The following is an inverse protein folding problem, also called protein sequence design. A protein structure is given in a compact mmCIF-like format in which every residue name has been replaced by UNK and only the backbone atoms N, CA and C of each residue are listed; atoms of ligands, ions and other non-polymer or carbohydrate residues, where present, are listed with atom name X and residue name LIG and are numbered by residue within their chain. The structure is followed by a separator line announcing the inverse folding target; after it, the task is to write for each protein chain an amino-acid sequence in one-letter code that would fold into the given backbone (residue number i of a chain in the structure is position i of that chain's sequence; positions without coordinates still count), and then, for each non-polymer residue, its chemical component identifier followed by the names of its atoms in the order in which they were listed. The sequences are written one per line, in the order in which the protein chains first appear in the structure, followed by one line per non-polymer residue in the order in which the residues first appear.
data_IF_225714187232
#
_entry.id   IF_225714187232
#
_cell.length_a   1.000
_cell.length_b   1.000
_cell.length_c   1.000
_cell.angle_alpha   90.00
_cell.angle_beta   90.00
_cell.angle_gamma   90.00
#
_symmetry.space_group_name_H-M   'P 1'
#
loop_
_entity.id
_entity.type
_entity.pdbx_description
1 polymer ?
#
# COMPACT_ATOMS: atom_id res chain seq x y z
N UNK A 1 -12.95 -36.86 16.64
CA UNK A 1 -11.97 -36.58 15.68
C UNK A 1 -12.26 -35.26 15.20
N UNK A 2 -13.08 -34.40 15.21
CA UNK A 2 -13.59 -33.07 15.04
C UNK A 2 -13.08 -32.13 16.01
N UNK A 3 -13.14 -32.69 17.24
CA UNK A 3 -13.17 -32.00 18.48
C UNK A 3 -11.81 -32.34 18.76
N UNK A 4 -10.73 -33.32 18.22
CA UNK A 4 -9.53 -33.48 18.20
C UNK A 4 -8.81 -32.45 17.60
N UNK A 5 -9.19 -32.09 16.29
CA UNK A 5 -8.68 -31.52 15.30
C UNK A 5 -8.29 -30.00 15.85
N UNK A 6 -9.33 -29.63 16.53
CA UNK A 6 -9.60 -28.31 17.03
C UNK A 6 -8.92 -28.24 18.27
N UNK A 7 -9.16 -29.21 19.03
CA UNK A 7 -7.66 -29.24 20.32
C UNK A 7 -6.51 -29.04 20.24
N UNK A 8 -6.09 -29.54 18.66
CA UNK A 8 -4.70 -29.25 18.29
C UNK A 8 -4.43 -28.02 17.59
N UNK A 9 -5.45 -27.29 16.84
CA UNK A 9 -5.05 -26.27 16.57
C UNK A 9 -4.87 -25.07 17.75
N UNK A 10 -5.87 -25.27 18.86
CA UNK A 10 -5.66 -24.70 20.22
C UNK A 10 -4.34 -24.30 20.54
N UNK A 11 -3.71 -25.12 20.72
CA UNK A 11 -2.16 -25.72 21.15
C UNK A 11 -2.05 -25.87 21.84
N UNK A 12 -3.24 -26.21 23.18
CA UNK A 12 -3.58 -26.90 24.05
C UNK A 12 -2.77 -28.32 24.52
N UNK A 13 -2.05 -28.50 25.74
CA UNK A 13 -1.38 -29.71 25.91
C UNK A 13 -2.47 -31.02 25.82
N UNK A 14 -2.93 -31.79 25.13
CA UNK A 14 -3.69 -32.98 25.59
C UNK A 14 -3.49 -34.08 26.15
N UNK A 15 -2.63 -34.29 26.76
CA UNK A 15 -2.64 -34.58 28.30
C UNK A 15 -3.25 -34.42 29.36
N UNK A 16 -2.81 -33.04 29.52
CA UNK A 16 -3.36 -32.36 30.75
C UNK A 16 -4.85 -32.51 30.56
N UNK A 17 -5.42 -31.86 29.21
CA UNK A 17 -6.52 -31.94 28.73
C UNK A 17 -7.44 -33.01 28.52
N UNK A 18 -6.88 -34.28 28.45
CA UNK A 18 -8.10 -35.64 28.36
C UNK A 18 -8.43 -35.72 30.03
N UNK A 19 -7.65 -35.22 30.96
CA UNK A 19 -7.86 -35.30 32.13
C UNK A 19 -9.31 -34.52 32.78
N UNK A 20 -9.10 -33.13 31.92
CA UNK A 20 -10.47 -32.48 32.22
C UNK A 20 -11.72 -32.84 32.03
N UNK A 21 -12.64 -31.86 32.53
CA UNK A 21 -14.26 -32.01 32.29
C UNK A 21 -14.25 -31.64 30.87
N UNK A 22 -15.67 -31.97 30.27
CA UNK A 22 -15.88 -32.19 28.51
C UNK A 22 -16.24 -30.11 28.34
N UNK A 23 -16.73 -29.70 29.63
CA UNK A 23 -16.88 -28.02 29.13
C UNK A 23 -15.41 -27.78 29.14
N UNK A 24 -14.55 -27.51 29.75
CA UNK A 24 -13.03 -27.43 29.08
C UNK A 24 -12.38 -27.92 27.70
N UNK A 25 -12.67 -29.41 27.34
CA UNK A 25 -12.22 -29.67 26.33
C UNK A 25 -13.34 -28.70 25.23
N UNK A 26 -14.27 -28.46 25.48
CA UNK A 26 -15.24 -27.86 24.52
C UNK A 26 -14.64 -26.49 24.32
N UNK A 27 -14.21 -25.68 25.55
CA UNK A 27 -13.98 -24.45 25.33
C UNK A 27 -12.36 -24.29 24.36
N UNK A 28 -11.60 -25.31 24.59
CA UNK A 28 -9.75 -25.07 23.94
C UNK A 28 -10.56 -25.73 22.74
N UNK A 29 -11.85 -26.54 21.96
CA UNK A 29 -12.01 -26.41 20.63
C UNK A 29 -12.30 -25.51 19.94
N UNK A 30 -13.04 -24.80 21.00
CA UNK A 30 -14.09 -23.08 20.31
C UNK A 30 -12.70 -22.28 19.84
N UNK A 31 -11.76 -22.21 20.79
CA UNK A 31 -10.61 -21.29 20.60
C UNK A 31 -9.35 -21.79 19.62
N UNK A 32 -9.27 -23.08 19.66
CA UNK A 32 -8.96 -24.07 18.34
C UNK A 32 -9.99 -23.59 16.84
N UNK A 33 -10.90 -23.69 16.78
CA UNK A 33 -12.05 -23.31 16.04
C UNK A 33 -11.81 -21.80 15.06
N UNK A 34 -11.61 -20.98 15.88
CA UNK A 34 -11.24 -19.65 15.89
C UNK A 34 -10.11 -19.41 15.43
N UNK A 35 -8.91 -20.05 15.95
CA UNK A 35 -7.34 -20.07 15.14
C UNK A 35 -7.35 -20.62 13.61
N UNK A 36 -8.31 -21.70 13.51
CA UNK A 36 -7.81 -22.67 12.30
C UNK A 36 -9.43 -21.68 11.18
N UNK A 37 -10.43 -20.82 11.55
CA UNK A 37 -11.33 -20.22 10.88
C UNK A 37 -10.23 -19.11 10.15
N UNK A 38 -9.76 -18.22 10.99
CA UNK A 38 -8.99 -17.52 11.13
C UNK A 38 -7.56 -17.79 9.85
N UNK A 39 -7.02 -18.82 10.06
CA UNK A 39 -6.09 -18.93 8.93
C UNK A 39 -6.39 -19.36 7.43
N UNK A 40 -8.00 -19.72 7.89
CA UNK A 40 -8.78 -20.12 6.50
C UNK A 40 -9.31 -18.68 5.76
N UNK A 41 -9.31 -18.02 6.49
CA UNK A 41 -10.19 -16.84 5.86
C UNK A 41 -8.64 -15.83 5.17
N UNK A 42 -7.50 -15.97 6.02
CA UNK A 42 -6.23 -15.41 5.86
C UNK A 42 -5.73 -15.79 4.40
N UNK A 43 -5.90 -17.54 4.20
CA UNK A 43 -5.80 -17.96 3.25
C UNK A 43 -6.33 -17.35 1.56
N UNK A 44 -7.84 -17.63 2.13
CA UNK A 44 -8.21 -16.74 1.08
C UNK A 44 -8.06 -15.06 0.75
N UNK A 45 -8.29 -14.38 1.59
CA UNK A 45 -7.91 -13.21 1.75
C UNK A 45 -6.40 -12.74 0.59
N UNK A 46 -5.18 -13.83 1.81
CA UNK A 46 -3.88 -13.25 0.70
C UNK A 46 -4.01 -14.31 -0.60
N UNK A 47 -4.89 -15.27 -1.20
CA UNK A 47 -4.73 -15.54 -2.62
C UNK A 47 -5.39 -14.80 -3.43
N UNK A 48 -6.21 -14.29 -3.24
CA UNK A 48 -6.95 -13.22 -3.71
C UNK A 48 -6.22 -11.55 -3.91
N UNK A 49 -6.07 -11.08 -3.52
CA UNK A 49 -4.23 -10.15 -3.01
C UNK A 49 -3.39 -10.54 -3.79
N UNK A 50 -2.93 -11.71 -3.76
CA UNK A 50 -2.18 -12.22 -4.87
C UNK A 50 -2.15 -12.51 -5.84
N UNK A 51 -3.42 -13.26 -6.63
CA UNK A 51 -3.41 -12.99 -7.77
C UNK A 51 -4.12 -11.64 -8.77
N UNK A 52 -4.43 -10.46 -7.89
CA UNK A 52 -5.03 -9.19 -8.02
C UNK A 52 -3.31 -8.56 -8.41
N UNK A 53 -2.10 -9.49 -8.22
CA UNK A 53 -1.02 -8.39 -8.25
C UNK A 53 -0.29 -9.51 -9.48
N UNK A 54 -0.50 -11.22 -9.18
CA UNK A 54 0.64 -12.06 -9.96
C UNK A 54 -0.06 -12.44 -11.19
N UNK A 55 -1.46 -12.54 -11.64
CA UNK A 55 -1.95 -12.38 -12.80
C UNK A 55 -2.42 -13.41 -12.79
N UNK A 56 -1.85 -15.10 -11.87
CA UNK A 56 -1.85 -16.39 -11.72
C UNK A 56 -2.30 -17.03 -10.45
N UNK A 57 -3.13 -18.08 -11.22
CA UNK A 57 -4.22 -18.59 -10.24
C UNK A 57 -3.18 -19.44 -9.21
N UNK A 58 -2.04 -20.21 -9.82
CA UNK A 58 -1.47 -21.23 -9.58
C UNK A 58 -0.46 -20.62 -8.14
N UNK A 59 0.12 -19.62 -8.34
CA UNK A 59 1.12 -19.05 -7.83
C UNK A 59 0.29 -18.10 -6.80
N UNK A 60 -0.68 -17.76 -7.00
CA UNK A 60 -1.62 -16.55 -5.66
C UNK A 60 -2.17 -18.29 -4.82
N UNK A 61 -2.82 -19.61 -5.00
CA UNK A 61 -3.13 -20.44 -4.48
C UNK A 61 -1.52 -20.68 -3.61
N UNK A 62 -0.59 -21.01 -3.85
CA UNK A 62 0.43 -21.51 -3.88
C UNK A 62 0.81 -20.93 -2.61
N UNK A 63 0.97 -19.41 -2.82
CA UNK A 63 1.42 -18.19 -1.33
C UNK A 63 0.10 -17.68 -0.32
N UNK A 64 -0.83 -18.03 -1.28
CA UNK A 64 -2.18 -17.67 0.09
C UNK A 64 -1.78 -19.11 1.15
N UNK A 65 -1.95 -20.14 0.41
CA UNK A 65 -1.77 -21.40 1.46
C UNK A 65 -0.57 -21.12 2.55
N UNK A 66 0.69 -20.84 1.79
CA UNK A 66 1.75 -20.52 2.68
C UNK A 66 1.47 -19.34 3.57
N UNK A 67 0.98 -18.66 3.33
CA UNK A 67 0.69 -17.12 3.96
C UNK A 67 -0.36 -17.76 5.25
N UNK A 68 -1.35 -18.47 5.08
CA UNK A 68 -2.13 -18.87 5.89
C UNK A 68 -1.59 -19.90 6.89
N UNK A 69 -0.63 -20.70 6.70
CA UNK A 69 -0.09 -21.69 7.01
C UNK A 69 0.66 -20.77 8.49
N UNK A 70 1.56 -19.27 8.01
CA UNK A 70 2.16 -18.48 8.57
C UNK A 70 1.13 -18.08 9.61
N UNK A 71 -0.27 -17.55 9.37
CA UNK A 71 -0.47 -17.10 10.31
C UNK A 71 -0.95 -18.23 11.20
N UNK A 72 -2.01 -19.40 10.72
CA UNK A 72 -2.21 -20.60 11.65
C UNK A 72 -1.47 -21.07 12.60
N UNK A 73 0.08 -20.93 12.21
CA UNK A 73 1.16 -21.11 13.36
C UNK A 73 1.26 -19.77 14.29
N UNK A 74 1.07 -19.17 14.01
CA UNK A 74 1.41 -17.71 14.68
C UNK A 74 0.31 -17.76 15.56
N UNK A 75 -0.85 -17.24 15.00
CA UNK A 75 -1.99 -17.65 15.97
C UNK A 75 -1.91 -18.50 16.92
N UNK A 76 -1.72 -20.17 16.92
CA UNK A 76 -1.61 -21.54 17.75
C UNK A 76 0.07 -21.00 18.37
N UNK A 77 0.77 -20.45 18.27
CA UNK A 77 2.03 -20.37 18.93
C UNK A 77 1.44 -19.32 20.05
N UNK A 78 0.81 -18.15 19.57
CA UNK A 78 0.47 -17.01 20.58
C UNK A 78 -0.55 -18.01 22.05
N UNK A 79 -1.73 -18.47 21.10
CA UNK A 79 -3.03 -19.19 22.25
C UNK A 79 -1.91 -19.96 23.03
N UNK A 80 -0.89 -20.49 22.56
CA UNK A 80 -0.16 -21.44 23.64
C UNK A 80 0.63 -21.09 24.55
N UNK A 81 0.79 -19.69 24.32
CA UNK A 81 2.07 -18.78 25.26
C UNK A 81 1.22 -18.25 26.44
N UNK A 82 0.20 -17.92 25.94
CA UNK A 82 -0.97 -17.23 26.71
C UNK A 82 -1.27 -18.00 27.38
N UNK A 83 -0.61 -17.93 28.76
CA UNK A 83 -1.07 -18.94 30.21
C UNK A 83 -1.64 -17.49 31.33
N UNK A 84 -2.74 -18.14 31.16
CA UNK A 84 -3.60 -17.63 32.44
C UNK A 84 -2.84 -16.79 33.84
N UNK A 85 -2.65 -16.02 34.09
CA UNK A 85 -2.26 -16.27 35.52
C UNK A 85 -2.78 -14.90 36.29
N UNK A 86 -2.82 -14.57 37.45
CA UNK A 86 -3.66 -13.45 38.59
C UNK A 86 -3.46 -12.47 38.39
N UNK A 87 -2.36 -12.09 37.47
CA UNK A 87 -2.57 -10.80 36.47
C UNK A 87 -2.84 -9.99 35.21
N UNK A 88 -3.85 -9.58 35.33
CA UNK A 88 -4.28 -9.65 33.91
C UNK A 88 -3.50 -8.05 33.00
N UNK A 89 -3.15 -7.40 33.62
CA UNK A 89 -2.27 -6.59 32.93
C UNK A 89 -1.01 -7.44 32.63
N UNK A 90 -0.50 -8.36 32.76
CA UNK A 90 0.68 -8.91 32.39
C UNK A 90 0.51 -9.88 31.08
N UNK A 91 -0.89 -10.47 31.03
CA UNK A 91 -1.61 -11.22 29.96
C UNK A 91 -1.33 -10.33 28.65
N UNK A 92 -1.97 -9.13 29.11
CA UNK A 92 -2.30 -8.25 27.95
C UNK A 92 -1.22 -7.53 27.52
N UNK A 93 -0.03 -7.28 28.09
CA UNK A 93 1.11 -6.86 27.67
C UNK A 93 1.69 -7.87 26.88
N UNK A 94 1.57 -9.33 27.14
CA UNK A 94 2.39 -10.55 26.27
C UNK A 94 1.28 -10.55 25.30
N UNK A 95 0.35 -10.03 25.03
CA UNK A 95 -0.76 -10.24 23.95
C UNK A 95 -0.41 -8.81 22.65
N UNK A 96 0.34 -8.19 23.32
CA UNK A 96 0.54 -6.54 22.67
C UNK A 96 0.95 -7.23 21.43
N UNK A 97 2.25 -7.22 21.18
CA UNK A 97 3.23 -7.89 19.70
C UNK A 97 2.09 -8.55 18.84
N UNK A 98 1.37 -9.52 19.19
CA UNK A 98 0.13 -9.91 18.45
C UNK A 98 -0.87 -8.77 17.95
N UNK A 99 -1.47 -7.93 18.89
CA UNK A 99 -2.76 -6.85 18.42
C UNK A 99 -2.12 -6.30 17.18
N UNK A 100 -1.09 -5.54 17.27
CA UNK A 100 -0.07 -4.56 16.66
C UNK A 100 0.35 -5.36 15.46
N UNK A 101 0.55 -6.93 15.03
CA UNK A 101 0.40 -7.84 14.03
C UNK A 101 -0.78 -8.03 13.30
N UNK A 102 -1.37 -8.15 14.21
CA UNK A 102 -3.37 -8.30 13.63
C UNK A 102 -3.63 -6.84 13.06
N UNK A 103 -3.96 -5.51 13.43
CA UNK A 103 -3.54 -4.90 12.60
C UNK A 103 -3.24 -4.31 11.33
N UNK A 104 -1.40 -4.66 11.22
CA UNK A 104 -0.89 -4.82 10.32
C UNK A 104 -1.77 -5.59 9.19
N UNK A 105 -1.93 -6.81 9.37
CA UNK A 105 -2.67 -7.57 8.89
C UNK A 105 -3.71 -7.51 8.38
N UNK A 106 -4.83 -6.82 9.32
CA UNK A 106 -6.21 -6.07 8.76
C UNK A 106 -5.70 -4.97 8.12
N UNK A 107 -4.98 -4.13 7.76
CA UNK A 107 -4.84 -3.09 7.24
C UNK A 107 -4.46 -3.39 5.94
N UNK A 108 -3.49 -4.63 5.33
CA UNK A 108 -2.86 -5.44 4.39
C UNK A 108 -4.35 -6.20 3.33
N UNK A 109 -4.96 -6.97 4.40
CA UNK A 109 -5.91 -7.74 3.67
C UNK A 109 -7.24 -6.33 3.23
N UNK A 110 -7.43 -5.78 3.95
CA UNK A 110 -8.58 -4.44 3.85
C UNK A 110 -7.77 -4.13 2.54
N UNK A 111 -7.15 -3.17 2.32
CA UNK A 111 -7.02 -2.44 0.94
C UNK A 111 -7.17 -3.34 -0.29
N UNK A 112 -7.03 -4.08 -0.60
CA UNK A 112 -7.57 -5.07 -1.93
C UNK A 112 -8.53 -5.56 -1.98
N UNK A 113 -9.42 -5.57 -0.91
CA UNK A 113 -11.11 -6.06 -1.04
C UNK A 113 -11.98 -5.09 -1.00
N UNK A 114 -11.17 -4.19 -0.12
CA UNK A 114 -12.05 -2.75 -0.27
C UNK A 114 -12.43 -2.33 -1.88
N UNK A 115 -10.96 -2.26 -2.27
CA UNK A 115 -10.74 -1.84 -4.29
C UNK A 115 -11.82 -2.91 -4.99
N UNK A 116 -12.35 -4.15 -4.06
CA UNK A 116 -13.06 -4.87 -5.42
C UNK A 116 -14.55 -4.65 -4.75
N UNK A 117 -14.50 -4.41 -3.54
CA UNK A 117 -16.03 -4.63 -2.97
C UNK A 117 -16.58 -3.35 -3.51
N UNK A 118 -16.13 -2.03 -3.85
CA UNK A 118 -16.38 -1.24 -3.83
C UNK A 118 -15.50 -0.69 -5.83
N UNK A 119 -15.40 -1.97 -6.41
CA UNK A 119 -15.15 -1.16 -7.92
C UNK A 119 -15.70 -0.77 -8.82
N UNK A 120 -17.84 -1.00 -8.43
CA UNK A 120 -18.49 -0.23 -9.26
C UNK A 120 -18.56 1.06 -8.38
N UNK A 121 -18.66 1.32 -7.53
CA UNK A 121 -18.58 2.97 -6.99
C UNK A 121 -17.39 3.41 -7.73
N UNK A 122 -16.29 3.30 -7.16
CA UNK A 122 -14.81 3.31 -7.68
C UNK A 122 -14.90 4.06 -9.64
N UNK A 123 -15.72 2.92 -9.88
CA UNK A 123 -15.77 2.85 -11.74
C UNK A 123 -16.75 4.08 -11.74
N UNK A 124 -17.70 4.55 -11.33
CA UNK A 124 -18.35 5.67 -10.92
C UNK A 124 -18.30 6.97 -11.04
N UNK A 125 -16.67 7.04 -9.87
CA UNK A 125 -16.08 8.16 -9.69
C UNK A 125 -15.34 8.59 -10.40
N UNK A 126 -14.49 7.44 -11.26
CA UNK A 126 -13.41 7.55 -11.88
C UNK A 126 -14.12 8.00 -13.48
N UNK A 127 -15.34 7.97 -14.14
CA UNK A 127 -16.24 8.11 -15.11
C UNK A 127 -16.61 9.86 -15.13
N UNK A 128 -17.12 10.24 -13.45
CA UNK A 128 -16.99 11.56 -13.49
C UNK A 128 -15.68 12.25 -13.56
N UNK A 129 -14.83 11.86 -12.92
CA UNK A 129 -13.24 12.06 -12.98
C UNK A 129 -12.81 12.75 -14.41
N UNK A 130 -13.04 11.26 -15.38
CA UNK A 130 -12.71 11.68 -16.52
C UNK A 130 -13.68 12.68 -17.72
N UNK A 131 -14.90 12.78 -17.29
CA UNK A 131 -15.54 13.63 -17.98
C UNK A 131 -15.51 14.94 -17.57
N UNK A 132 -15.11 15.04 -16.31
CA UNK A 132 -14.53 16.88 -16.04
C UNK A 132 -13.21 16.78 -16.28
N UNK A 133 -12.03 15.77 -16.64
CA UNK A 133 -10.40 16.43 -17.19
C UNK A 133 -11.14 16.12 -18.80
N UNK A 134 -12.45 15.78 -19.38
CA UNK A 134 -12.28 15.99 -20.83
C UNK A 134 -12.95 17.06 -20.70
N UNK A 135 -14.16 17.59 -20.41
CA UNK A 135 -14.49 19.05 -20.10
C UNK A 135 -13.44 20.27 -20.06
N UNK A 136 -12.64 20.19 -19.36
CA UNK A 136 -11.50 20.79 -19.04
C UNK A 136 -10.15 21.14 -20.15
N UNK A 137 -9.77 19.46 -20.17
CA UNK A 137 -9.22 19.44 -21.48
C UNK A 137 -9.69 20.29 -22.54
N UNK A 138 -10.55 20.33 -23.38
CA UNK A 138 -11.70 20.46 -24.59
C UNK A 138 -12.02 22.13 -24.02
N UNK A 139 -11.81 23.09 -22.69
CA UNK A 139 -12.04 24.37 -22.83
C UNK A 139 -10.18 24.60 -22.66
N UNK A 140 -9.23 23.99 -22.45
CA UNK A 140 -7.68 24.50 -22.47
C UNK A 140 -7.71 24.64 -24.06
N UNK A 141 -7.84 23.48 -24.45
CA UNK A 141 -7.60 23.51 -26.50
C UNK A 141 -8.44 24.55 -26.53
N UNK A 142 -9.93 24.92 -26.40
CA UNK A 142 -10.67 25.85 -27.06
C UNK A 142 -10.00 27.61 -26.96
N UNK A 143 -9.67 27.48 -25.55
CA UNK A 143 -9.00 28.83 -25.04
C UNK A 143 -7.51 29.29 -26.12
N UNK A 144 -7.03 28.04 -26.78
CA UNK A 144 -5.86 28.10 -27.57
C UNK A 144 -6.27 28.71 -29.16
N UNK A 145 -7.17 28.57 -29.61
CA UNK A 145 -7.60 28.69 -30.85
C UNK A 145 -8.56 29.28 -31.08
N UNK A 146 -9.53 30.11 -30.09
CA UNK A 146 -10.50 30.76 -30.20
C UNK A 146 -9.79 32.18 -30.71
N UNK A 147 -8.31 32.97 -30.42
CA UNK A 147 -8.34 34.06 -30.71
C UNK A 147 -8.08 33.99 -32.07
N UNK A 148 -7.28 33.22 -32.66
CA UNK A 148 -7.04 32.96 -34.23
C UNK A 148 -8.12 33.08 -35.02
N UNK A 149 -9.12 32.61 -34.54
CA UNK A 149 -10.47 32.16 -34.93
C UNK A 149 -11.42 33.74 -34.82
N UNK A 150 -10.92 33.81 -33.85
CA UNK A 150 -11.83 35.44 -33.85
C UNK A 150 -10.87 36.77 -34.91
N UNK A 151 -9.73 36.68 -34.83
CA UNK A 151 -8.67 37.17 -35.96
C UNK A 151 -9.38 36.98 -37.39
N UNK A 152 -9.43 35.98 -37.84
CA UNK A 152 -10.04 35.43 -38.51
C UNK A 152 -11.15 36.09 -39.02
N UNK A 153 -12.06 36.10 -38.16
CA UNK A 153 -13.39 36.65 -38.37
C UNK A 153 -13.35 37.95 -37.97
N UNK A 154 -12.39 38.71 -37.33
CA UNK A 154 -12.26 40.48 -37.61
C UNK A 154 -11.62 40.76 -39.40
N UNK A 155 -11.27 39.87 -39.50
CA UNK A 155 -10.44 40.17 -41.11
C UNK A 155 -11.53 39.92 -42.18
N UNK A 156 -12.31 38.99 -41.76
CA UNK A 156 -13.37 38.95 -42.85
C UNK A 156 -14.37 40.14 -42.96
N UNK A 157 -15.05 40.40 -41.32
CA UNK A 157 -15.89 41.53 -41.36
C UNK A 157 -15.03 42.70 -42.04
N UNK A 158 -13.96 42.80 -41.22
CA UNK A 158 -13.08 44.47 -42.17
C UNK A 158 -13.39 44.52 -43.86
N UNK A 159 -12.78 43.37 -43.95
CA UNK A 159 -12.83 43.34 -45.49
C UNK A 159 -14.03 43.54 -46.53
N UNK A 160 -15.36 42.94 -45.76
CA UNK A 160 -17.16 43.15 -46.02
C UNK A 160 -17.30 44.46 -45.56
N UNK A 161 -16.87 45.13 -45.04
CA UNK A 161 -17.25 46.89 -44.60
C UNK A 161 -16.48 47.34 -45.70
N UNK A 162 -15.24 46.99 -46.27
CA UNK A 162 -14.84 47.84 -46.95
C UNK A 162 -15.34 48.14 -48.51
N UNK A 163 -15.76 46.42 -48.89
CA UNK A 163 -16.27 46.67 -49.91
C UNK A 163 -17.67 47.34 -49.46
N UNK A 164 -18.49 47.21 -48.97
CA UNK A 164 -19.77 47.82 -48.76
C UNK A 164 -19.74 49.53 -48.21
N UNK A 165 -18.49 49.92 -47.98
CA UNK A 165 -17.98 51.40 -48.06
C UNK A 165 -18.14 51.53 -50.02
N UNK A 166 -17.43 51.19 -50.20
CA UNK A 166 -16.63 51.70 -51.55
C UNK A 166 -18.23 51.40 -52.43
N UNK A 167 -19.37 50.58 -52.47
CA UNK A 167 -19.87 50.27 -52.76
C UNK A 167 -21.19 51.52 -52.70
N UNK A 168 -21.26 51.73 -51.63
CA UNK A 168 -21.95 53.55 -51.00
C UNK A 168 -21.15 54.55 -51.95
N UNK A 169 -19.79 54.35 -52.12
CA UNK A 169 -19.58 55.54 -52.70
C UNK A 169 -19.40 55.51 -54.38
N UNK A 170 -19.71 54.08 -54.72
CA UNK A 170 -20.01 54.16 -56.32
C UNK A 170 -21.92 54.78 -56.31
N UNK A 171 -22.77 54.21 -55.55
CA UNK A 171 -23.72 54.45 -55.85
C UNK A 171 -23.97 56.17 -56.04
N UNK A 172 -23.55 56.34 -54.40
CA UNK A 172 -23.57 58.17 -54.61
C UNK A 172 -22.76 58.68 -55.92
N UNK A 173 -22.03 58.52 -56.16
CA UNK A 173 -21.02 58.78 -57.55
C UNK A 173 -22.46 58.79 -59.00
N UNK A 174 -22.95 57.92 -58.68
CA UNK A 174 -24.10 57.13 -59.88
C UNK A 174 -25.12 58.16 -59.79
N UNK A 175 -25.86 58.56 -58.32
CA UNK A 175 -27.14 59.46 -58.11
C UNK A 175 -26.54 60.57 -58.92
N UNK A 176 -25.24 61.36 -58.38
CA UNK A 176 -24.56 62.70 -58.86
C UNK A 176 -24.18 62.50 -60.16
N UNK A 177 -23.90 61.79 -60.84
CA UNK A 177 -24.43 61.77 -62.20
C UNK A 177 -25.60 61.91 -63.21
N UNK A 178 -26.53 61.21 -62.70
CA UNK A 178 -27.74 60.97 -62.69
C UNK A 178 -28.36 62.01 -62.97
N UNK A 179 -28.30 62.97 -62.04
CA UNK A 179 -28.85 64.44 -61.64
C UNK A 179 -29.02 65.26 -62.41
N UNK A 180 -27.74 65.60 -62.42
CA UNK A 180 -26.43 66.42 -63.39
C UNK A 180 -26.97 66.22 -64.81
N UNK A 181 -27.51 65.20 -65.68
CA UNK A 181 -28.33 64.60 -66.49
C UNK A 181 -29.77 64.88 -66.35
N UNK A 182 -29.87 64.54 -65.82
CA UNK A 182 -32.04 64.97 -65.45
C UNK A 182 -32.01 66.38 -65.06
N UNK A 183 -30.80 67.17 -64.73
CA UNK A 183 -30.83 68.77 -64.49
C UNK A 183 -31.48 69.30 -63.23
N UNK A 184 -31.41 68.17 -62.33
CA UNK A 184 -32.26 68.29 -61.16
C UNK A 184 -31.36 69.01 -59.58
N UNK A 185 -30.23 68.86 -60.38
CA UNK A 185 -28.78 69.28 -59.54
C UNK A 185 -27.33 69.84 -60.30
N UNK A 186 -26.32 70.46 -60.16
CA UNK A 186 -25.47 70.97 -60.43
C UNK A 186 -25.80 72.13 -61.40
N UNK A 187 -25.49 71.94 -62.73
CA UNK A 187 -25.41 73.11 -63.42
C UNK A 187 -27.25 72.77 -64.00
N UNK A 188 -27.65 72.78 -63.58
CA UNK A 188 -29.12 72.53 -63.68
C UNK A 188 -29.82 72.69 -65.13
N UNK A 189 -28.98 72.17 -66.06
CA UNK A 189 -29.13 72.22 -67.77
C UNK A 189 -29.38 70.68 -68.06
N UNK A 190 -30.74 70.03 -68.79
CA UNK A 190 -30.99 69.02 -68.91
C UNK A 190 -29.78 68.54 -70.20
N UNK A 191 -29.45 67.41 -70.12
CA UNK A 191 -28.35 66.94 -71.21
C UNK A 191 -27.17 66.37 -70.69
N UNK A 192 -26.62 65.75 -71.67
CA UNK A 192 -25.13 65.20 -71.73
C UNK A 192 -24.09 65.80 -71.46
N UNK A 193 -23.57 67.03 -71.21
CA UNK A 193 -22.56 67.73 -70.77
C UNK A 193 -21.18 67.65 -70.67
N UNK A 194 -20.20 68.75 -70.98
CA UNK A 194 -19.32 68.32 -70.56
C UNK A 194 -18.67 67.50 -69.13
N UNK A 195 -19.61 68.49 -67.64
CA UNK A 195 -19.81 68.21 -66.40
C UNK A 195 -20.31 67.03 -66.30
N UNK A 196 -21.35 66.76 -66.83
CA UNK A 196 -21.69 65.60 -67.12
C UNK A 196 -20.21 64.09 -67.36
N UNK A 197 -20.18 64.30 -68.49
CA UNK A 197 -18.83 63.15 -68.95
C UNK A 197 -17.86 63.08 -67.71
N UNK A 198 -17.31 64.47 -67.15
CA UNK A 198 -16.35 64.33 -65.89
C UNK A 198 -16.68 63.72 -64.29
N UNK A 199 -18.05 64.23 -64.37
CA UNK A 199 -18.77 63.43 -63.16
C UNK A 199 -18.80 61.47 -63.58
N UNK A 200 -19.42 61.27 -65.00
CA UNK A 200 -19.51 60.07 -65.25
C UNK A 200 -18.08 59.23 -65.48
N UNK A 201 -16.85 59.99 -65.44
CA UNK A 201 -15.27 59.44 -65.89
C UNK A 201 -15.24 59.14 -64.29
N UNK A 202 -15.63 59.88 -63.73
CA UNK A 202 -14.76 59.30 -61.86
C UNK A 202 -16.01 58.25 -61.58
N UNK A 203 -17.23 58.30 -61.87
CA UNK A 203 -18.06 56.56 -61.55
C UNK A 203 -17.64 55.95 -61.97
N UNK A 204 -17.21 55.79 -63.36
CA UNK A 204 -17.00 54.62 -63.97
C UNK A 204 -14.94 54.26 -63.80
N UNK A 205 -14.26 55.72 -63.09
CA UNK A 205 -13.24 54.76 -62.04
C UNK A 205 -13.15 54.34 -61.12
N UNK A 206 -14.28 54.79 -60.33
CA UNK A 206 -14.61 54.11 -58.89
C UNK A 206 -15.18 52.93 -59.18
N UNK A 207 -15.89 52.49 -60.02
CA UNK A 207 -17.02 51.41 -60.45
C UNK A 207 -15.84 50.25 -61.24
N UNK A 208 -14.66 50.47 -61.70
CA UNK A 208 -13.58 49.94 -61.89
C UNK A 208 -12.56 49.05 -60.23
N UNK A 209 -12.45 50.14 -59.75
CA UNK A 209 -11.84 50.21 -58.28
C UNK A 209 -12.27 49.35 -57.52
N UNK A 210 -14.21 49.36 -57.24
CA UNK A 210 -14.74 48.54 -56.83
C UNK A 210 -14.26 47.02 -57.16
N UNK A 211 -14.71 47.27 -58.67
CA UNK A 211 -14.55 45.60 -58.85
C UNK A 211 -13.05 45.01 -58.99
N UNK A 212 -11.96 45.67 -58.49
CA UNK A 212 -10.74 45.28 -58.49
C UNK A 212 -11.06 44.73 -57.00
N UNK A 213 -11.31 45.63 -56.32
CA UNK A 213 -11.76 45.40 -54.60
C UNK A 213 -12.27 44.44 -54.55
N UNK A 214 -13.77 44.26 -54.82
CA UNK A 214 -13.97 42.95 -54.87
C UNK A 214 -13.71 41.49 -55.09
N UNK A 215 -12.75 41.56 -56.32
CA UNK A 215 -12.09 40.49 -56.48
C UNK A 215 -10.66 39.68 -55.74
N UNK A 216 -10.24 41.38 -55.00
CA UNK A 216 -8.95 41.76 -54.57
C UNK A 216 -9.87 40.68 -52.75
N UNK A 217 -10.57 41.25 -52.13
CA UNK A 217 -11.40 40.94 -50.91
C UNK A 217 -11.93 39.74 -50.88
N UNK A 218 -12.61 39.24 -51.94
CA UNK A 218 -13.23 38.03 -51.99
C UNK A 218 -11.96 36.84 -51.85
N UNK A 219 -10.96 37.13 -52.54
CA UNK A 219 -9.54 36.06 -52.33
C UNK A 219 -9.02 35.57 -51.23
N UNK A 220 -9.06 37.34 -49.87
CA UNK A 220 -8.65 37.35 -48.86
C UNK A 220 -9.59 36.53 -48.02
N UNK A 221 -11.27 36.70 -48.35
CA UNK A 221 -12.08 36.28 -47.16
C UNK A 221 -12.15 34.87 -47.62
N UNK A 222 -12.13 34.60 -49.05
CA UNK A 222 -11.79 32.64 -48.93
C UNK A 222 -10.83 32.16 -48.45
N UNK A 223 -8.96 32.98 -48.80
CA UNK A 223 -8.46 32.02 -48.03
C UNK A 223 -8.64 32.34 -46.59
N UNK A 224 -9.14 32.78 -45.11
CA UNK A 224 -9.40 33.13 -44.18
C UNK A 224 -10.23 31.99 -43.55
N UNK A 225 -11.42 32.14 -44.73
CA UNK A 225 -12.35 31.09 -44.34
C UNK A 225 -11.69 29.42 -44.29
N UNK A 226 -11.02 29.06 -45.09
CA UNK A 226 -9.95 27.86 -45.71
C UNK A 226 -9.04 27.47 -44.21
N UNK A 227 -8.95 28.91 -43.42
CA UNK A 227 -7.50 28.53 -43.02
C UNK A 227 -8.26 28.50 -41.22
N UNK A 228 -10.11 29.21 -41.50
CA UNK A 228 -10.74 28.76 -39.93
C UNK A 228 -11.46 27.59 -40.38
N UNK A 229 -11.25 26.57 -41.31
CA UNK A 229 -11.53 25.56 -41.71
C UNK A 229 -10.68 24.57 -41.01
N UNK A 230 -8.94 24.70 -41.54
CA UNK A 230 -8.45 24.20 -41.46
C UNK A 230 -7.59 24.14 -39.38
N UNK A 231 -7.96 25.37 -38.33
CA UNK A 231 -8.30 25.55 -37.49
C UNK A 231 -9.11 24.68 -36.77
N UNK A 232 -10.34 24.33 -37.22
CA UNK A 232 -11.62 23.58 -36.55
C UNK A 232 -10.43 22.18 -36.82
N UNK A 233 -10.34 21.76 -37.92
CA UNK A 233 -10.11 20.47 -38.28
C UNK A 233 -8.64 19.87 -37.18
N UNK A 234 -7.97 21.02 -37.29
CA UNK A 234 -6.79 20.84 -36.08
C UNK A 234 -7.31 20.91 -34.69
N UNK A 235 -8.16 21.51 -34.22
CA UNK A 235 -9.24 21.35 -32.87
C UNK A 235 -9.42 20.03 -33.04
N UNK A 236 -10.31 19.73 -33.54
CA UNK A 236 -11.27 18.40 -33.59
C UNK A 236 -9.87 17.39 -33.38
N UNK A 237 -9.11 17.41 -34.06
CA UNK A 237 -7.67 16.42 -34.28
C UNK A 237 -7.14 16.65 -32.88
N UNK A 238 -6.42 17.52 -32.28
CA UNK A 238 -6.27 17.78 -30.89
C UNK A 238 -7.16 17.19 -29.99
N UNK A 239 -8.20 17.43 -29.77
CA UNK A 239 -9.60 16.78 -28.91
C UNK A 239 -9.29 15.43 -29.00
N UNK A 240 -9.38 15.11 -30.38
CA UNK A 240 -9.84 13.10 -30.78
C UNK A 240 -8.34 12.81 -30.00
N UNK A 241 -6.89 13.22 -30.10
CA UNK A 241 -5.95 12.84 -29.99
C UNK A 241 -5.52 12.95 -28.23
N UNK A 242 -6.04 13.62 -27.55
CA UNK A 242 -5.99 13.89 -26.13
C UNK A 242 -7.01 12.45 -25.35
N UNK A 243 -7.99 12.06 -26.28
CA UNK A 243 -9.39 11.61 -25.44
C UNK A 243 -8.81 9.78 -25.02
N UNK A 244 -8.28 9.53 -25.65
CA UNK A 244 -7.45 8.19 -25.34
C UNK A 244 -6.71 7.96 -24.42
N UNK A 245 -5.82 9.38 -24.49
CA UNK A 245 -5.11 8.89 -23.16
C UNK A 245 -5.56 9.87 -21.72
N UNK A 246 -6.87 10.82 -21.51
CA UNK A 246 -7.88 10.86 -20.56
C UNK A 246 -8.54 9.18 -20.66
N UNK A 247 -8.93 8.71 -21.28
CA UNK A 247 -9.81 7.10 -21.34
C UNK A 247 -8.83 6.27 -20.49
N UNK A 248 -7.28 6.15 -20.91
CA UNK A 248 -6.65 5.49 -20.42
C UNK A 248 -6.24 5.53 -18.84
N UNK A 249 -6.62 6.62 -18.68
CA UNK A 249 -6.29 7.12 -16.89
C UNK A 249 -7.69 5.89 -15.83
N UNK A 250 -6.82 4.46 -15.85
CA UNK A 250 -7.46 3.75 -15.20
C UNK A 250 -6.85 3.10 -14.23
N UNK A 251 -5.45 3.71 -14.34
CA UNK A 251 -3.85 2.83 -13.61
C UNK A 251 -4.46 2.81 -11.75
N UNK A 252 -4.02 1.59 -11.64
CA UNK A 252 -4.35 1.45 -9.96
C UNK A 252 -4.32 2.61 -9.01
N UNK A 253 -3.28 4.06 -9.53
CA UNK A 253 -3.39 4.76 -8.53
C UNK A 253 -4.53 5.66 -8.91
N UNK A 254 -5.08 5.77 -9.85
CA UNK A 254 -6.86 6.53 -10.12
C UNK A 254 -7.60 5.96 -9.38
N UNK A 255 -7.87 4.32 -9.09
CA UNK A 255 -8.64 3.90 -8.46
C UNK A 255 -8.08 4.02 -7.27
N UNK A 256 -7.29 3.93 -5.99
CA UNK A 256 -6.78 4.16 -4.83
C UNK A 256 -7.70 5.70 -5.31
N UNK A 257 -7.04 6.70 -5.87
CA UNK A 257 -7.86 8.29 -5.51
C UNK A 257 -9.41 8.68 -5.56
N UNK A 258 -9.72 7.52 -7.03
CA UNK A 258 -11.34 7.60 -6.93
C UNK A 258 -12.24 6.93 -5.32
N UNK A 259 -11.17 6.19 -4.91
CA UNK A 259 -11.45 5.23 -3.19
C UNK A 259 -11.57 6.63 -2.47
N UNK A 260 -10.63 7.24 -2.60
CA UNK A 260 -11.03 8.93 -1.27
C UNK A 260 -12.03 9.49 -1.16
N UNK A 261 -12.69 9.48 -2.27
CA UNK A 261 -13.38 10.16 -2.60
C UNK A 261 -14.82 9.33 -2.26
N UNK A 262 -15.34 8.32 -1.95
CA UNK A 262 -15.56 7.37 -1.75
C UNK A 262 -16.19 7.85 0.20
N UNK A 263 -17.08 7.71 1.02
CA UNK A 263 -17.68 7.24 2.34
C UNK A 263 -16.97 6.48 2.77
N UNK A 264 -15.27 6.80 4.35
CA UNK A 264 -14.94 6.62 4.93
C UNK A 264 -15.07 5.56 5.51
N UNK A 265 -16.20 5.60 6.44
CA UNK A 265 -17.59 4.74 7.33
C UNK A 265 -17.25 2.88 6.81
N UNK A 266 -17.79 2.51 5.05
CA UNK A 266 -17.41 1.33 5.05
C UNK A 266 -15.84 0.72 5.09
N UNK A 267 -15.00 1.59 4.07
CA UNK A 267 -13.97 1.00 4.67
C UNK A 267 -13.35 1.02 6.15
N UNK A 268 -14.28 2.27 6.86
CA UNK A 268 -13.47 1.54 8.35
C UNK A 268 -14.58 0.40 8.59
N UNK A 269 -15.38 0.04 8.27
CA UNK A 269 -16.37 -1.58 8.50
C UNK A 269 -15.42 -2.71 8.47
N UNK A 270 -14.96 -2.30 7.12
CA UNK A 270 -14.38 -3.76 6.09
C UNK A 270 -13.17 -3.73 7.23
N UNK A 271 -12.41 -3.16 7.53
CA UNK A 271 -10.99 -2.90 8.69
C UNK A 271 -11.52 -3.68 9.50
N UNK A 272 -12.42 -3.07 10.26
CA UNK A 272 -12.99 -3.47 11.73
C UNK A 272 -13.15 -4.66 11.53
N UNK A 273 -14.12 -5.32 10.86
CA UNK A 273 -14.44 -6.77 10.30
C UNK A 273 -12.99 -7.89 10.27
N UNK A 274 -11.94 -7.02 9.55
CA UNK A 274 -10.82 -8.27 9.65
C UNK A 274 -10.22 -8.17 10.72
N UNK A 275 -10.39 -6.93 11.59
CA UNK A 275 -9.48 -6.67 12.61
C UNK A 275 -10.26 -7.71 13.99
N UNK A 276 -11.47 -7.59 14.27
CA UNK A 276 -12.07 -8.50 15.10
C UNK A 276 -12.03 -9.78 14.82
N UNK A 277 -11.80 -10.05 13.38
CA UNK A 277 -11.98 -11.69 13.08
C UNK A 277 -10.76 -12.23 13.24
N UNK A 278 -9.25 -11.49 13.25
CA UNK A 278 -7.95 -11.55 13.50
C UNK A 278 -7.84 -11.95 15.59
N UNK A 279 -8.45 -10.64 15.93
CA UNK A 279 -8.24 -10.44 17.48
C UNK A 279 -9.03 -11.52 18.31
N UNK A 280 -9.98 -11.94 17.53
CA UNK A 280 -11.03 -12.76 18.17
C UNK A 280 -10.12 -13.85 18.92
N UNK A 281 -8.75 -15.12 18.52
CA UNK A 281 -8.88 -16.17 19.28
C UNK A 281 -7.95 -15.43 20.86
N UNK A 282 -7.22 -14.19 20.53
CA UNK A 282 -6.62 -13.43 21.83
C UNK A 282 -7.81 -12.75 22.42
N UNK A 283 -8.68 -12.45 22.12
CA UNK A 283 -10.17 -12.12 22.87
C UNK A 283 -10.57 -12.79 23.44
N UNK A 284 -10.88 -14.44 22.53
CA UNK A 284 -11.55 -15.37 23.67
C UNK A 284 -10.65 -16.11 24.55
N UNK A 285 -9.39 -15.94 24.33
CA UNK A 285 -8.81 -16.75 25.48
C UNK A 285 -8.25 -15.64 26.45
N UNK A 286 -8.42 -14.06 26.78
CA UNK A 286 -8.57 -13.15 27.34
C UNK A 286 -9.58 -13.20 28.34
N UNK A 287 -10.41 -13.03 28.09
CA UNK A 287 -12.13 -12.64 28.53
C UNK A 287 -12.35 -14.25 29.02
N UNK A 288 -12.05 -15.17 28.69
CA UNK A 288 -12.13 -16.36 28.89
C UNK A 288 -11.71 -17.07 30.58
N UNK A 289 -12.19 -17.33 31.99
CA UNK A 289 -11.59 -17.15 33.26
C UNK A 289 -10.76 -18.83 33.14
N UNK A 290 -10.20 -18.34 33.63
CA UNK A 290 -9.06 -19.04 34.44
C UNK A 290 -9.99 -20.61 34.54
N UNK A 291 -9.65 -21.97 33.45
CA UNK A 291 -10.84 -23.26 33.69
C UNK A 291 -9.44 -24.43 34.39
N UNK A 292 -10.41 -25.65 34.62
CA UNK A 292 -10.12 -26.84 35.17
C UNK A 292 -8.47 -27.05 34.61
N UNK A 293 -7.99 -27.02 33.23
CA UNK A 293 -6.98 -27.13 32.72
C UNK A 293 -5.62 -25.63 32.70
N UNK A 294 -6.16 -24.58 32.91
CA UNK A 294 -5.63 -23.80 33.59
C UNK A 294 -4.89 -24.06 34.85
N UNK A 295 -5.71 -24.47 35.52
CA UNK A 295 -4.82 -25.36 37.13
C UNK A 295 -4.07 -26.37 37.24
N UNK A 296 -4.42 -26.98 36.24
CA UNK A 296 -3.58 -28.35 36.28
C UNK A 296 -2.28 -28.14 35.38
N UNK A 297 -1.99 -27.32 34.22
CA UNK A 297 -1.24 -26.52 34.03
C UNK A 297 -0.37 -26.28 34.81
N UNK A 298 -0.58 -25.35 35.63
CA UNK A 298 0.25 -24.57 36.29
C UNK A 298 0.77 -25.21 37.65
N UNK A 299 0.22 -26.26 38.29
CA UNK A 299 0.25 -27.03 39.12
C UNK A 299 1.28 -28.30 38.71
N UNK A 300 1.24 -28.58 37.32
CA UNK A 300 2.31 -29.66 36.77
C UNK A 300 3.60 -28.79 36.65
N UNK A 301 3.38 -27.69 36.00
CA UNK A 301 4.33 -26.58 36.16
C UNK A 301 5.49 -26.43 37.26
N UNK A 302 4.55 -26.05 38.33
CA UNK A 302 4.72 -25.80 40.24
C UNK A 302 5.79 -26.83 40.32
N UNK A 303 5.14 -28.40 40.41
CA UNK A 303 5.80 -29.54 41.12
C UNK A 303 6.95 -29.79 40.16
N UNK A 304 7.26 -29.34 38.93
CA UNK A 304 8.65 -29.76 37.86
C UNK A 304 9.47 -28.58 38.76
N UNK A 305 9.05 -27.54 38.81
CA UNK A 305 9.91 -26.32 39.20
C UNK A 305 10.07 -27.13 40.96
N UNK A 306 10.03 -26.99 41.50
CA UNK A 306 9.58 -27.28 43.19
C UNK A 306 10.76 -28.36 42.88
N UNK A 307 10.11 -30.13 42.20
CA UNK A 307 11.01 -31.02 42.54
C UNK A 307 12.34 -30.54 42.18
N UNK A 308 12.75 -29.70 40.95
CA UNK A 308 13.72 -29.24 40.17
C UNK A 308 14.47 -28.52 41.14
N UNK A 309 14.10 -27.62 42.17
CA UNK A 309 14.80 -26.86 43.50
C UNK A 309 15.10 -27.72 44.07
N UNK A 310 14.30 -28.86 44.82
CA UNK A 310 14.66 -29.45 45.56
C UNK A 310 16.04 -31.02 45.28
N UNK A 311 15.82 -31.22 44.25
CA UNK A 311 16.91 -31.57 43.58
C UNK A 311 18.40 -31.12 43.93
N UNK A 312 18.38 -29.73 42.95
CA UNK A 312 19.48 -29.29 43.33
C UNK A 312 19.94 -28.78 44.74
N UNK A 313 18.67 -28.24 45.69
CA UNK A 313 19.54 -28.40 47.22
C UNK A 313 20.04 -29.75 47.67
N UNK A 314 19.59 -31.05 47.70
CA UNK A 314 19.71 -32.00 47.45
C UNK A 314 21.24 -32.22 47.47
N UNK A 315 21.36 -32.15 45.88
CA UNK A 315 23.34 -32.19 45.43
C UNK A 315 24.02 -31.26 45.97
N UNK A 316 23.39 -30.13 46.52
CA UNK A 316 24.30 -29.02 47.07
C UNK A 316 24.54 -29.74 49.10
N UNK A 317 23.81 -29.88 49.11
CA UNK A 317 23.83 -30.92 50.50
C UNK A 317 24.99 -32.40 50.74
N UNK A 318 24.82 -32.74 49.53
CA UNK A 318 25.23 -34.27 49.49
C UNK A 318 26.75 -34.10 49.13
N UNK A 319 27.02 -32.77 47.89
CA UNK A 319 28.36 -32.42 48.17
C UNK A 319 28.88 -31.72 49.01
N UNK A 320 28.57 -30.68 50.07
CA UNK A 320 28.93 -30.00 51.23
C UNK A 320 29.48 -31.02 52.19
N UNK A 321 28.23 -32.39 51.99
CA UNK A 321 28.43 -33.58 53.56
C UNK A 321 29.75 -34.32 52.87
N UNK A 322 29.68 -34.77 51.56
CA UNK A 322 31.43 -34.96 51.01
C UNK A 322 32.21 -34.76 51.51
N UNK A 323 32.35 -33.44 51.34
CA UNK A 323 33.52 -32.55 51.40
C UNK A 323 34.15 -32.26 53.38
N UNK A 324 32.96 -32.30 53.63
CA UNK A 324 33.33 -32.72 55.11
C UNK A 324 33.61 -34.13 55.66
N UNK A 325 32.79 -35.23 54.99
CA UNK A 325 33.02 -36.55 55.52
C UNK A 325 34.92 -36.60 55.06
N UNK A 326 35.16 -36.11 53.80
CA UNK A 326 36.48 -36.23 53.12
C UNK A 326 37.55 -35.72 54.01
N UNK A 327 37.10 -34.20 54.54
CA UNK A 327 38.13 -33.60 54.91
C UNK A 327 38.14 -34.46 56.78
N UNK A 328 37.56 -34.60 57.43
CA UNK A 328 37.45 -35.41 58.41
C UNK A 328 38.26 -36.74 57.99
N UNK A 329 37.99 -37.82 56.88
CA UNK A 329 38.44 -38.87 56.87
C UNK A 329 40.31 -38.24 56.76
N UNK A 330 40.73 -37.16 55.94
CA UNK A 330 42.13 -36.94 55.38
C UNK A 330 42.77 -36.31 56.99
N UNK A 331 41.76 -35.29 57.56
CA UNK A 331 42.52 -35.02 59.17
C UNK A 331 43.03 -36.35 60.13
N UNK A 332 41.44 -37.37 59.79
CA UNK A 332 41.88 -38.32 60.56
C UNK A 332 43.38 -39.45 60.10
N UNK A 333 43.07 -39.30 58.67
CA UNK A 333 44.90 -39.64 57.85
C UNK A 333 46.00 -39.13 58.45
N UNK A 334 45.97 -37.72 58.28
CA UNK A 334 46.72 -36.54 58.67
C UNK A 334 47.52 -37.18 60.05
N UNK A 335 46.58 -37.44 61.30
CA UNK A 335 46.81 -37.30 62.47
C UNK A 335 47.53 -38.86 62.69
N UNK A 336 47.42 -39.90 61.75
CA UNK A 336 47.64 -41.37 62.03
C UNK A 336 49.47 -41.65 62.12
N UNK A 337 49.71 -42.02 63.27
CA UNK A 337 51.10 -42.09 63.52
C UNK A 337 51.59 -43.18 62.71
N UNK A 338 51.04 -44.54 62.66
CA UNK A 338 51.62 -45.37 61.80
C UNK A 338 52.32 -44.74 60.21
N UNK A 339 50.68 -44.13 59.65
CA UNK A 339 51.08 -43.33 57.78
C UNK A 339 52.47 -42.72 58.30
N UNK A 340 52.64 -41.74 59.20
CA UNK A 340 53.83 -41.07 59.94
C UNK A 340 54.80 -41.56 59.43
N UNK A 341 54.94 -42.35 60.22
CA UNK A 341 56.33 -43.47 60.55
C UNK A 341 56.50 -43.90 59.06
N UNK A 342 55.73 -44.89 58.59
CA UNK A 342 55.74 -45.20 57.37
C UNK A 342 56.61 -44.39 56.35
N UNK A 343 55.54 -43.62 56.33
CA UNK A 343 55.51 -42.00 55.02
C UNK A 343 57.36 -41.53 55.35
N UNK A 344 57.94 -41.66 56.60
CA UNK A 344 59.05 -41.20 57.67
C UNK A 344 60.31 -42.26 57.46
N UNK A 345 60.01 -43.21 57.11
CA UNK A 345 60.67 -44.42 57.09
C UNK A 345 61.10 -44.67 55.35
N UNK A 346 60.22 -44.11 54.57
CA UNK A 346 60.53 -44.34 53.31
C UNK A 346 61.28 -42.90 52.68
N UNK A 347 60.84 -42.21 53.06
CA UNK A 347 61.50 -40.53 52.79
C UNK A 347 63.01 -40.51 53.31
N UNK A 348 63.44 -41.40 54.52
CA UNK A 348 64.80 -41.15 54.57
C UNK A 348 65.36 -42.01 53.71
N UNK A 349 64.90 -43.27 53.55
CA UNK A 349 65.35 -43.98 52.41
C UNK A 349 65.72 -43.57 50.98
N UNK A 350 64.93 -42.86 50.15
CA UNK A 350 64.88 -41.83 49.35
C UNK A 350 66.04 -41.17 49.62
N UNK A 351 65.47 -40.28 50.80
CA UNK A 351 67.00 -39.60 50.70
C UNK A 351 68.41 -40.38 50.94
N UNK A 352 68.09 -41.19 51.67
CA UNK A 352 69.49 -42.17 51.37
C UNK A 352 70.48 -42.32 49.97
N UNK A 353 69.07 -43.04 49.19
CA UNK A 353 69.26 -43.15 48.24
C UNK A 353 69.99 -42.37 47.00
N UNK A 354 69.18 -40.57 47.44
CA UNK A 354 69.80 -39.51 46.87
C UNK A 354 71.45 -39.17 46.87
N UNK A 355 71.68 -39.13 48.22
CA UNK A 355 72.87 -38.90 49.05
C UNK A 355 73.87 -39.99 48.41
N UNK A 356 73.62 -41.38 47.78
CA UNK A 356 74.21 -42.73 47.52
C UNK A 356 74.38 -42.24 45.90
N UNK A 357 73.27 -41.88 45.70
CA UNK A 357 73.05 -41.29 44.02
C UNK A 357 74.24 -40.01 43.64
N UNK A 358 74.28 -39.03 44.37
CA UNK A 358 75.17 -38.11 44.59
C UNK A 358 76.40 -38.26 44.67
N UNK A 359 76.74 -39.33 45.94
CA UNK A 359 77.66 -39.47 46.10
C UNK A 359 78.50 -40.23 45.03
N UNK A 360 78.41 -41.15 44.59
CA UNK A 360 78.45 -42.11 43.38
C UNK A 360 78.75 -41.14 42.24
N UNK A 361 77.98 -39.68 41.82
CA UNK A 361 78.33 -39.07 40.37
C UNK A 361 79.28 -38.22 41.28
N UNK A 362 79.93 -38.02 42.14
CA UNK A 362 80.91 -37.05 42.59
C UNK A 362 82.03 -38.30 42.37
N UNK A 363 82.32 -39.25 43.45
CA UNK A 363 83.29 -40.14 43.28
C UNK A 363 83.45 -40.32 41.38
N UNK A 364 82.68 -40.44 40.62
CA UNK A 364 83.13 -40.51 39.02
C UNK A 364 83.68 -39.50 38.31
N UNK A 365 83.86 -38.31 39.08
CA UNK A 365 84.35 -36.95 38.55
C UNK A 365 85.87 -36.82 39.06
N UNK A 366 86.33 -37.75 40.34
CA UNK A 366 87.41 -37.75 40.62
C UNK A 366 88.15 -38.29 40.67
N UNK A 367 87.62 -39.72 39.68
CA UNK A 367 88.42 -40.94 39.17
C UNK A 367 88.30 -41.07 38.02
#
# INVERSE_FOLDING_TARGET
MIQSFFILCSGADRDVLDTCSRGEKNKYAGIGATVFFTAVLATIAATYALFTVFDNVYRAILFGLLWGLVIFNLDRFIVSTLKKRDQWWKEFGMSIPRLILAVIIAVVISKPLELKIFEKEIDRVMLSQKNEFTVQNQGEILAQYTPEINKLDDQIAAAKQEIATKETEVNNLYEIYIDEAEGTAGTELLGKGPVYQEKRDKHDAALAELALLKTTNAEKIAQAEVQKIQLRDEFNTAVSTSQPIINNFDGLMARIDAMKELPWLPSLFIFLLFLAIETAPIFSKLISPMGEYDIKLADHELTIKEWSAQKALQRKILTETDHIVNDRVYTDIAQDEELYNYKKKMAKEIMKRQQDAFYRRQTKILG
#
